data_IF_352686916606
#
_entry.id   IF_352686916606
#
_cell.length_a   1.000
_cell.length_b   1.000
_cell.length_c   1.000
_cell.angle_alpha   90.00
_cell.angle_beta   90.00
_cell.angle_gamma   90.00
#
_symmetry.space_group_name_H-M   'P 1'
#
loop_
_entity.id
_entity.type
_entity.pdbx_description
1 polymer ?
#
# COMPACT_ATOMS: atom_id res chain seq x y z
N UNK A 1 12.60 -2.30 -2.89
CA UNK A 1 11.71 -1.01 -3.86
C UNK A 1 10.94 -0.36 -2.80
N UNK A 2 10.02 0.84 -3.15
CA UNK A 2 9.17 1.66 -2.23
C UNK A 2 8.03 1.25 -2.58
N UNK A 3 6.80 1.58 -1.67
CA UNK A 3 5.81 0.97 -1.97
C UNK A 3 5.39 1.59 -3.14
N UNK A 4 5.60 2.51 -3.06
CA UNK A 4 4.67 3.50 -4.80
C UNK A 4 5.22 2.33 -6.06
N UNK A 5 6.54 2.17 -6.00
CA UNK A 5 6.78 1.22 -7.41
C UNK A 5 6.07 -0.39 -7.31
N UNK A 6 5.66 -0.74 -6.21
CA UNK A 6 4.71 -1.75 -5.87
C UNK A 6 3.37 -1.75 -6.17
N UNK A 7 2.84 -0.29 -5.63
CA UNK A 7 1.21 0.07 -6.50
C UNK A 7 1.28 0.20 -7.81
N UNK A 8 2.47 0.92 -8.52
CA UNK A 8 2.78 1.03 -10.01
C UNK A 8 2.59 -0.13 -10.59
N UNK A 9 3.13 -1.07 -10.48
CA UNK A 9 3.22 -2.36 -10.60
C UNK A 9 1.85 -3.23 -10.75
N UNK A 10 1.21 -2.47 -9.98
CA UNK A 10 0.29 -3.65 -9.51
C UNK A 10 -1.05 -2.83 -10.30
N UNK A 11 -0.72 -1.50 -11.06
CA UNK A 11 -1.79 -0.72 -11.67
C UNK A 11 -2.73 -0.29 -10.30
N UNK A 12 -2.10 0.33 -9.29
CA UNK A 12 -3.27 0.68 -8.11
C UNK A 12 -2.64 2.63 -7.78
N UNK A 13 -1.87 3.11 -8.24
CA UNK A 13 -1.67 4.71 -8.61
C UNK A 13 -2.97 4.83 -8.59
N UNK A 14 -3.00 6.32 -7.71
CA UNK A 14 -3.77 7.09 -7.67
C UNK A 14 -4.87 6.90 -6.73
N UNK A 15 -5.30 5.31 -6.20
CA UNK A 15 -6.39 5.28 -5.39
C UNK A 15 -5.83 5.33 -4.24
N UNK A 16 -6.74 5.55 -3.72
CA UNK A 16 -7.36 5.72 -1.91
C UNK A 16 -6.85 3.71 -1.16
N UNK A 17 -5.96 3.92 -1.32
CA UNK A 17 -5.34 2.23 -0.75
C UNK A 17 -4.84 2.55 1.13
N UNK A 18 -5.36 1.88 2.09
CA UNK A 18 -4.41 1.92 3.29
C UNK A 18 -3.38 1.08 2.84
N UNK A 19 -2.34 1.10 3.28
CA UNK A 19 -0.98 0.22 3.05
C UNK A 19 -0.69 -0.07 4.50
N UNK A 20 -0.65 -1.56 4.66
CA UNK A 20 0.28 -1.64 5.83
C UNK A 20 1.57 -2.63 5.23
N UNK A 21 2.64 -2.56 5.96
CA UNK A 21 3.56 -3.26 5.90
C UNK A 21 3.85 -3.56 7.38
N UNK A 22 3.99 -5.16 7.50
CA UNK A 22 3.76 -5.84 8.60
C UNK A 22 3.21 -5.70 9.90
N UNK A 23 2.33 -5.21 9.18
CA UNK A 23 1.05 -5.13 10.33
C UNK A 23 0.90 -2.81 10.73
N UNK A 24 2.20 -2.54 10.10
CA UNK A 24 2.00 -0.97 10.49
C UNK A 24 1.61 -0.49 9.53
N UNK A 25 1.41 0.65 9.54
CA UNK A 25 1.15 1.76 8.27
C UNK A 25 2.23 2.39 8.21
N UNK A 26 2.37 2.32 6.46
CA UNK A 26 3.19 2.32 5.76
C UNK A 26 2.59 3.86 4.70
N UNK A 27 3.97 4.60 4.26
CA UNK A 27 3.82 5.83 3.31
C UNK A 27 4.27 4.88 2.15
N UNK A 28 3.98 5.84 1.18
CA UNK A 28 4.53 5.46 -0.45
C UNK A 28 5.95 5.42 -0.55
N UNK A 29 6.52 6.34 0.20
CA UNK A 29 7.94 6.39 0.52
C UNK A 29 8.96 5.14 0.89
N UNK A 30 7.97 4.75 1.56
CA UNK A 30 8.11 3.09 2.76
C UNK A 30 9.38 1.98 1.72
N UNK A 31 9.97 1.74 2.40
CA UNK A 31 10.88 0.59 1.69
C UNK A 31 10.74 -0.43 1.78
N UNK A 32 10.22 -1.23 1.06
CA UNK A 32 9.55 -2.96 1.29
C UNK A 32 11.10 -3.56 0.70
N UNK A 33 10.90 -5.20 1.34
CA UNK A 33 11.67 -5.92 0.79
C UNK A 33 10.83 -7.67 0.65
N UNK A 34 11.30 -8.43 0.17
CA UNK A 34 10.41 -9.64 -0.64
C UNK A 34 9.90 -10.39 0.82
N UNK A 35 10.81 -10.03 2.10
CA UNK A 35 10.33 -10.85 3.04
C UNK A 35 8.89 -10.23 3.92
N UNK A 36 9.21 -8.86 3.51
CA UNK A 36 8.17 -7.82 4.13
C UNK A 36 6.43 -8.23 3.63
N UNK A 37 5.64 -8.48 4.80
CA UNK A 37 4.41 -9.01 4.35
C UNK A 37 3.14 -7.37 4.34
N UNK A 38 3.24 -6.99 2.79
CA UNK A 38 2.33 -6.17 2.44
C UNK A 38 0.90 -6.28 2.01
N UNK A 39 0.41 -5.64 2.91
CA UNK A 39 -1.19 -5.32 2.88
C UNK A 39 -1.80 -4.41 2.12
N UNK A 40 -2.78 -4.60 1.55
CA UNK A 40 -3.30 -3.07 0.96
C UNK A 40 -5.03 -3.27 1.22
N UNK A 41 -5.16 -2.10 1.79
CA UNK A 41 -6.92 -1.79 2.03
C UNK A 41 -7.41 -0.86 1.28
N UNK A 42 -8.80 -1.40 0.24
CA UNK A 42 -9.70 -0.40 -0.28
C UNK A 42 -9.68 0.30 0.95
N UNK A 43 -9.32 1.84 0.39
CA UNK A 43 -10.14 3.04 1.83
C UNK A 43 -11.70 2.96 0.99
N UNK A 44 -12.45 2.06 1.70
CA UNK A 44 -13.79 1.64 1.99
C UNK A 44 -14.01 3.06 2.78
N UNK A 45 -14.84 4.08 2.14
CA UNK A 45 -15.40 4.79 3.04
C UNK A 45 -16.57 4.77 2.52
N UNK A 46 -17.22 3.89 3.32
CA UNK A 46 -19.08 3.43 3.78
C UNK A 46 -19.26 4.70 4.58
N UNK A 47 -20.26 5.12 4.00
CA UNK A 47 -21.22 6.28 4.68
C UNK A 47 -21.30 7.44 3.17
N UNK A 48 -22.60 7.08 3.16
CA UNK A 48 -23.32 7.93 1.67
C UNK A 48 -24.39 7.97 3.21
#
# INVERSE_FOLDING_TARGET
MLVKDLLKELNLEGKCFGILVNGKRADEDTVIRETDAVTILPHIAGGF
#
